data_IF_890073322364
#
_entry.id   IF_890073322364
#
_cell.length_a   1.000
_cell.length_b   1.000
_cell.length_c   1.000
_cell.angle_alpha   90.00
_cell.angle_beta   90.00
_cell.angle_gamma   90.00
#
_symmetry.space_group_name_H-M   'P 1'
#
loop_
_entity.id
_entity.type
_entity.pdbx_description
1 polymer ?
#
# COMPACT_ATOMS: atom_id res chain seq x y z
N UNK A 1 -44.05 31.44 -4.29
CA UNK A 1 -43.26 31.64 -5.45
C UNK A 1 -42.04 31.53 -4.89
N UNK A 2 -41.43 30.19 -4.93
CA UNK A 2 -40.82 29.81 -5.82
C UNK A 2 -39.37 30.36 -5.81
N UNK A 3 -38.12 29.84 -5.22
CA UNK A 3 -36.90 30.15 -5.35
C UNK A 3 -36.31 28.50 -5.16
N UNK A 4 -36.49 27.84 -6.18
CA UNK A 4 -35.79 26.35 -5.82
C UNK A 4 -34.04 26.62 -6.34
N UNK A 5 -33.18 26.76 -5.09
CA UNK A 5 -31.84 26.48 -4.93
C UNK A 5 -31.73 25.16 -5.63
N UNK A 6 -31.34 25.16 -6.93
CA UNK A 6 -30.44 24.32 -7.65
C UNK A 6 -29.38 23.46 -6.63
N UNK A 7 -29.55 21.94 -6.55
CA UNK A 7 -28.86 20.77 -6.32
C UNK A 7 -27.49 21.00 -7.36
N UNK A 8 -26.14 21.10 -6.05
CA UNK A 8 -25.23 21.31 -6.98
C UNK A 8 -24.75 19.86 -7.29
N UNK A 9 -24.85 18.88 -8.49
CA UNK A 9 -24.38 17.74 -8.32
C UNK A 9 -22.85 18.39 -8.68
N UNK A 10 -22.36 17.47 -7.37
CA UNK A 10 -20.42 17.33 -7.17
C UNK A 10 -20.71 16.12 -7.28
N UNK A 11 -20.44 15.95 -8.75
CA UNK A 11 -19.76 14.32 -8.88
C UNK A 11 -18.65 14.88 -9.02
N UNK A 12 -18.01 14.65 -7.84
CA UNK A 12 -16.40 14.22 -7.12
C UNK A 12 -16.67 13.07 -6.90
N UNK A 13 -16.29 11.66 -7.61
CA UNK A 13 -15.97 10.79 -7.59
C UNK A 13 -13.96 11.07 -7.54
N UNK A 14 -13.77 11.44 -6.42
CA UNK A 14 -12.50 10.98 -6.13
C UNK A 14 -12.35 11.53 -4.48
N UNK A 15 -12.28 10.59 -3.67
CA UNK A 15 -11.59 10.18 -1.94
C UNK A 15 -12.10 10.05 -1.12
N UNK A 16 -11.36 8.94 -0.46
CA UNK A 16 -9.91 8.99 -0.43
C UNK A 16 -8.89 8.25 -0.65
N UNK A 17 -7.83 8.57 -0.58
CA UNK A 17 -6.65 8.16 -0.27
C UNK A 17 -6.76 7.91 1.34
N UNK A 18 -6.88 6.13 1.56
CA UNK A 18 -7.58 6.25 2.51
C UNK A 18 -6.63 6.25 4.22
N UNK A 19 -5.72 6.03 4.19
CA UNK A 19 -4.35 6.06 4.92
C UNK A 19 -3.61 5.90 4.63
N UNK A 20 -2.10 6.57 4.87
CA UNK A 20 -0.83 6.28 5.16
C UNK A 20 -0.43 5.53 6.13
N UNK A 21 0.32 4.14 5.67
CA UNK A 21 1.11 3.15 6.40
C UNK A 21 2.71 3.77 6.41
N UNK A 22 3.11 3.56 7.63
CA UNK A 22 4.80 3.22 7.72
C UNK A 22 4.90 1.94 8.09
N UNK A 23 5.55 0.83 7.12
CA UNK A 23 6.37 -0.39 6.70
C UNK A 23 7.51 -0.41 7.31
N UNK A 24 8.02 -1.30 7.86
CA UNK A 24 9.22 -1.28 8.03
C UNK A 24 9.94 -2.70 7.55
N UNK A 25 11.01 -2.92 6.70
CA UNK A 25 11.54 -4.33 6.28
C UNK A 25 12.96 -4.31 7.16
N UNK A 26 13.05 -5.30 6.99
CA UNK A 26 14.31 -6.39 7.52
C UNK A 26 14.49 -7.67 6.98
N UNK A 27 15.59 -7.64 6.71
CA UNK A 27 15.89 -9.07 5.58
C UNK A 27 15.97 -10.33 6.56
N UNK A 28 15.50 -11.50 5.70
CA UNK A 28 16.05 -12.97 6.72
C UNK A 28 16.86 -13.40 5.72
N UNK A 29 17.93 -13.00 5.18
CA UNK A 29 18.99 -13.41 4.13
C UNK A 29 18.39 -14.16 2.84
N UNK A 30 19.11 -15.07 2.57
CA UNK A 30 18.51 -15.73 1.57
C UNK A 30 17.61 -16.92 1.83
N UNK A 31 16.35 -16.49 3.02
CA UNK A 31 15.92 -17.53 3.55
C UNK A 31 14.64 -16.78 3.52
N UNK A 32 13.41 -17.40 2.49
CA UNK A 32 12.05 -17.19 2.28
C UNK A 32 11.55 -17.08 3.54
N UNK A 33 10.63 -15.79 3.62
CA UNK A 33 10.21 -14.97 2.60
C UNK A 33 11.29 -13.76 2.31
N UNK A 34 12.85 -13.64 2.85
CA UNK A 34 13.61 -12.66 2.56
C UNK A 34 13.45 -11.57 3.34
N UNK A 35 12.42 -11.03 3.60
CA UNK A 35 12.06 -9.96 4.18
C UNK A 35 11.01 -10.33 4.96
N UNK A 36 11.03 -8.93 6.29
CA UNK A 36 9.61 -9.44 7.04
C UNK A 36 9.71 -7.92 7.59
N UNK A 37 8.44 -7.69 7.65
CA UNK A 37 7.51 -6.28 7.55
C UNK A 37 6.89 -6.32 9.34
N UNK A 38 7.18 -4.64 9.02
CA UNK A 38 6.62 -4.28 11.06
C UNK A 38 5.87 -3.09 10.68
N UNK A 39 5.01 -3.01 12.00
CA UNK A 39 4.47 -1.71 11.98
C UNK A 39 5.11 -0.63 13.30
N UNK A 40 6.46 -1.25 13.11
CA UNK A 40 7.02 -0.17 14.60
C UNK A 40 8.69 -0.19 13.82
N UNK A 41 9.69 0.64 14.13
CA UNK A 41 10.74 0.76 13.86
C UNK A 41 11.82 0.08 14.34
N UNK A 42 11.20 -0.58 15.76
CA UNK A 42 12.13 -1.61 16.23
C UNK A 42 12.13 -2.87 16.00
N UNK A 43 11.15 -3.13 14.88
CA UNK A 43 11.37 -4.59 14.01
C UNK A 43 10.60 -5.38 15.63
N UNK A 44 9.40 -5.31 15.96
CA UNK A 44 8.76 -6.05 17.14
C UNK A 44 7.48 -6.48 17.02
N UNK A 45 6.34 -6.12 16.05
CA UNK A 45 4.83 -6.06 15.79
C UNK A 45 5.11 -6.26 14.73
N UNK A 46 5.05 -7.57 13.97
CA UNK A 46 5.18 -8.28 13.12
C UNK A 46 4.07 -7.48 12.37
N UNK A 47 3.75 -7.05 10.89
CA UNK A 47 3.32 -6.76 9.95
C UNK A 47 3.26 -8.24 8.95
N UNK A 48 2.35 -9.89 8.93
CA UNK A 48 2.83 -10.44 7.89
C UNK A 48 2.07 -10.79 6.68
N UNK A 49 3.00 -9.59 5.74
CA UNK A 49 2.13 -9.38 4.21
C UNK A 49 2.63 -10.24 3.52
N UNK A 50 3.34 -11.28 4.05
CA UNK A 50 4.10 -12.38 3.08
C UNK A 50 3.29 -13.35 2.27
N UNK A 51 3.42 -13.98 1.42
CA UNK A 51 2.95 -14.81 0.61
C UNK A 51 2.07 -15.88 1.62
N UNK A 52 1.06 -16.06 2.24
CA UNK A 52 0.65 -17.34 2.89
C UNK A 52 0.30 -16.55 4.34
N UNK A 53 1.29 -15.50 4.57
CA UNK A 53 0.67 -14.59 5.56
C UNK A 53 -1.14 -13.78 6.46
N UNK A 54 -1.19 -13.52 7.44
CA UNK A 54 -2.15 -13.13 7.68
C UNK A 54 -2.37 -12.15 7.19
N UNK A 55 -1.90 -10.73 7.37
CA UNK A 55 -2.14 -9.50 6.86
C UNK A 55 -2.27 -9.11 5.45
N UNK A 56 -2.75 -7.91 5.38
CA UNK A 56 -2.87 -7.59 3.95
C UNK A 56 -2.93 -6.02 3.62
N UNK A 57 -2.11 -5.56 2.42
CA UNK A 57 -2.31 -4.56 2.05
C UNK A 57 -3.68 -4.25 1.57
N UNK A 58 -4.01 -3.43 1.71
CA UNK A 58 -5.23 -2.78 1.46
C UNK A 58 -5.05 -1.68 0.29
N UNK A 59 -6.55 -1.79 -0.86
CA UNK A 59 -6.75 -1.06 -1.83
C UNK A 59 -7.01 0.26 -2.10
N UNK A 60 -6.41 1.49 -2.19
CA UNK A 60 -6.69 2.87 -2.27
C UNK A 60 -5.84 3.06 -1.15
N UNK A 61 -4.77 2.41 0.01
CA UNK A 61 -3.88 2.63 0.37
C UNK A 61 -2.28 3.25 0.45
N UNK A 62 -2.03 3.90 0.61
CA UNK A 62 0.13 4.61 0.44
C UNK A 62 0.66 3.61 1.48
N UNK A 63 1.65 3.18 1.22
CA UNK A 63 2.48 2.69 2.24
C UNK A 63 4.30 2.52 1.97
N UNK A 64 4.45 3.55 3.02
CA UNK A 64 6.10 4.00 2.80
C UNK A 64 7.11 2.71 3.61
N UNK A 65 7.89 2.03 2.89
CA UNK A 65 8.53 1.00 3.14
C UNK A 65 9.84 1.83 3.58
N UNK A 66 10.67 0.77 4.98
CA UNK A 66 11.73 1.82 5.64
C UNK A 66 12.24 0.78 5.29
N UNK A 67 13.98 0.95 5.15
CA UNK A 67 14.84 -0.76 6.06
C UNK A 67 15.52 -0.08 7.00
N UNK A 68 15.50 -1.17 7.52
CA UNK A 68 15.88 -0.90 9.04
C UNK A 68 17.33 -1.79 9.25
N UNK A 69 17.79 -2.37 8.34
CA UNK A 69 19.09 -3.36 8.46
C UNK A 69 19.14 -3.22 7.09
N UNK A 70 20.59 -4.20 7.00
CA UNK A 70 21.61 -3.67 5.87
C UNK A 70 21.54 -5.13 5.68
N UNK A 71 22.73 -5.17 4.27
CA UNK A 71 22.86 -6.64 3.71
C UNK A 71 22.30 -6.52 2.19
N UNK A 72 20.80 -6.82 1.70
CA UNK A 72 19.86 -6.83 1.15
C UNK A 72 19.16 -5.72 0.84
N UNK A 73 19.65 -4.88 -0.51
CA UNK A 73 18.43 -3.99 -0.84
C UNK A 73 16.94 -4.66 -0.89
N UNK A 74 15.74 -3.71 -0.72
CA UNK A 74 14.83 -4.04 -1.27
C UNK A 74 14.18 -3.41 -1.77
N UNK A 75 13.15 -4.14 -3.17
CA UNK A 75 12.23 -3.41 -4.02
C UNK A 75 11.12 -3.75 -4.49
N UNK A 76 10.14 -3.04 -5.15
CA UNK A 76 9.03 -3.75 -5.10
C UNK A 76 8.51 -3.78 -7.29
N UNK A 77 7.77 -4.81 -7.54
CA UNK A 77 7.34 -5.08 -8.58
C UNK A 77 6.39 -5.58 -8.61
N UNK A 78 5.13 -5.31 -9.78
CA UNK A 78 3.79 -5.66 -9.95
C UNK A 78 4.00 -7.14 -11.41
N UNK A 79 5.32 -7.68 -11.13
CA UNK A 79 5.46 -8.77 -11.93
C UNK A 79 6.51 -9.56 -11.10
N UNK A 80 6.57 -11.16 -11.43
CA UNK A 80 6.99 -11.89 -10.61
C UNK A 80 8.51 -11.99 -11.03
N UNK A 81 9.46 -11.26 -11.37
CA UNK A 81 10.39 -11.34 -12.02
C UNK A 81 11.49 -10.04 -11.76
N UNK A 82 12.56 -10.82 -11.53
CA UNK A 82 13.93 -10.15 -10.70
C UNK A 82 14.38 -8.78 -11.62
N UNK A 83 14.54 -7.55 -11.17
CA UNK A 83 14.47 -6.17 -11.25
C UNK A 83 13.50 -6.57 -13.02
N UNK A 84 11.83 -6.40 -12.97
CA UNK A 84 11.36 -5.93 -13.96
C UNK A 84 11.23 -4.78 -13.46
N UNK A 85 11.06 -3.66 -14.81
CA UNK A 85 10.17 -2.23 -14.41
C UNK A 85 8.80 -2.63 -14.30
N UNK A 86 7.89 -1.58 -14.33
CA UNK A 86 6.63 -1.99 -13.53
C UNK A 86 5.45 -2.07 -15.07
N UNK A 87 5.05 -3.02 -15.30
CA UNK A 87 4.28 -3.03 -16.21
C UNK A 87 3.63 -1.80 -16.81
N UNK A 88 3.52 -1.54 -18.32
CA UNK A 88 2.77 -0.45 -18.98
C UNK A 88 1.53 -0.01 -18.41
N UNK A 89 0.83 -1.30 -17.52
CA UNK A 89 -0.64 -1.19 -17.72
C UNK A 89 -0.75 -1.63 -16.03
N UNK A 90 0.44 -1.24 -15.12
CA UNK A 90 0.43 -1.34 -13.42
C UNK A 90 -0.62 -0.49 -13.06
N UNK A 91 -1.21 -0.97 -12.17
CA UNK A 91 -2.35 -0.26 -11.44
C UNK A 91 -1.53 -0.13 -10.03
N UNK A 92 -0.20 0.19 -9.94
CA UNK A 92 0.40 0.29 -9.18
C UNK A 92 1.66 1.74 -9.04
N UNK A 93 1.74 2.46 -8.32
CA UNK A 93 2.61 3.82 -8.34
C UNK A 93 3.89 3.59 -7.46
N UNK A 94 5.31 3.39 -7.38
CA UNK A 94 6.48 3.63 -6.90
C UNK A 94 7.30 5.17 -6.69
N UNK A 95 7.26 5.40 -5.43
CA UNK A 95 7.80 6.96 -5.48
C UNK A 95 9.14 6.84 -4.47
N UNK A 96 9.86 8.18 -4.26
CA UNK A 96 10.69 8.18 -3.11
C UNK A 96 12.37 7.31 -3.26
N UNK A 97 12.74 6.73 -2.56
CA UNK A 97 14.58 6.55 -2.98
C UNK A 97 14.87 5.16 -3.41
N UNK A 98 15.66 4.75 -4.09
CA UNK A 98 16.13 3.29 -4.59
C UNK A 98 15.41 3.99 -6.14
N UNK A 99 15.85 2.49 -6.51
CA UNK A 99 14.98 2.15 -8.11
C UNK A 99 15.02 0.69 -8.21
N UNK A 100 14.59 -0.08 -9.33
CA UNK A 100 14.80 -1.19 -9.75
C UNK A 100 16.34 -2.21 -9.62
N UNK A 101 17.07 -1.18 -9.96
CA UNK A 101 18.29 -1.85 -9.78
C UNK A 101 19.29 -1.22 -8.81
N UNK A 102 19.01 -0.23 -8.09
CA UNK A 102 19.78 -0.35 -6.74
C UNK A 102 18.79 -0.54 -5.22
N UNK A 103 17.51 -1.00 -5.54
CA UNK A 103 16.81 -0.94 -3.97
C UNK A 103 16.73 0.00 -2.87
N UNK A 104 15.99 0.19 -2.29
CA UNK A 104 16.30 1.35 -1.06
C UNK A 104 17.02 0.24 0.24
N UNK A 105 17.96 0.67 0.80
CA UNK A 105 19.52 0.18 1.74
C UNK A 105 18.52 0.75 2.92
N UNK A 106 19.63 0.57 4.15
CA UNK A 106 19.31 0.81 5.34
C UNK A 106 19.41 2.70 5.34
N UNK A 107 17.76 2.77 6.51
CA UNK A 107 17.61 4.08 6.36
C UNK A 107 16.82 4.74 5.33
N UNK A 108 16.60 4.21 3.95
CA UNK A 108 16.21 4.57 2.80
C UNK A 108 14.93 4.00 2.97
N UNK A 109 13.69 4.78 2.00
CA UNK A 109 12.37 4.83 1.76
C UNK A 109 11.85 4.81 0.49
N UNK A 110 10.85 4.07 0.33
CA UNK A 110 10.49 4.25 -0.97
C UNK A 110 8.66 3.78 -0.83
N UNK A 111 7.61 4.54 -1.49
CA UNK A 111 6.48 4.62 -0.84
C UNK A 111 5.84 4.01 -2.40
N UNK A 112 4.92 2.87 -1.80
CA UNK A 112 4.08 2.79 -2.69
C UNK A 112 2.53 3.09 -2.31
N UNK A 113 2.25 3.03 -4.00
CA UNK A 113 0.50 3.87 -3.99
C UNK A 113 -0.01 2.25 -4.77
N UNK A 114 -1.28 2.31 -4.31
CA UNK A 114 -2.11 0.88 -4.38
C UNK A 114 -3.48 2.09 -5.52
N UNK A 115 -3.31 1.79 -6.99
CA UNK A 115 -4.81 2.33 -7.50
C UNK A 115 -5.56 1.91 -7.14
N UNK A 116 -7.12 2.67 -7.47
CA UNK A 116 -8.43 2.28 -7.42
C UNK A 116 -8.68 1.24 -8.17
N UNK A 117 -7.89 0.91 -9.28
CA UNK A 117 -8.31 0.19 -10.27
C UNK A 117 -7.46 -1.14 -10.21
N UNK A 118 -6.64 -1.50 -9.35
CA UNK A 118 -5.89 -2.79 -9.11
C UNK A 118 -6.83 -3.75 -8.89
N UNK A 119 -7.14 -4.98 -9.75
CA UNK A 119 -7.83 -5.81 -9.45
C UNK A 119 -7.09 -7.28 -8.62
N UNK A 120 -7.30 -7.31 -7.50
CA UNK A 120 -7.05 -8.30 -6.43
C UNK A 120 -6.74 -10.00 -7.20
N UNK A 121 -7.72 -9.91 -7.77
CA UNK A 121 -8.07 -11.46 -8.77
C UNK A 121 -7.41 -11.65 -9.60
N UNK A 122 -6.50 -10.84 -10.71
CA UNK A 122 -5.68 -10.62 -11.66
C UNK A 122 -4.33 -10.10 -11.64
N UNK A 123 -4.29 -9.46 -10.39
CA UNK A 123 -2.80 -8.52 -10.00
C UNK A 123 -2.55 -9.10 -9.27
N UNK A 124 -0.72 -8.99 -9.14
CA UNK A 124 -0.26 -9.09 -8.18
C UNK A 124 0.46 -8.47 -7.52
N UNK A 125 1.32 -8.34 -6.19
CA UNK A 125 2.49 -7.40 -6.16
C UNK A 125 3.80 -8.45 -5.58
N UNK A 126 5.09 -8.00 -5.88
CA UNK A 126 5.88 -8.77 -5.51
C UNK A 126 6.96 -7.59 -5.10
N UNK A 127 8.17 -8.36 -4.28
CA UNK A 127 9.53 -7.29 -3.82
C UNK A 127 10.33 -8.31 -3.91
N UNK A 128 11.53 -8.03 -4.06
CA UNK A 128 13.04 -8.34 -4.87
C UNK A 128 14.28 -7.97 -3.83
N UNK A 129 15.24 -8.78 -3.65
CA UNK A 129 16.45 -8.39 -3.93
C UNK A 129 16.86 -7.47 -4.96
N UNK A 130 17.40 -6.49 -4.99
CA UNK A 130 18.41 -6.20 -6.44
C UNK A 130 19.43 -6.44 -6.52
N UNK A 131 20.03 -7.25 -5.64
CA UNK A 131 21.33 -7.62 -5.87
C UNK A 131 21.33 -8.74 -6.54
N UNK A 132 20.17 -10.00 -6.12
CA UNK A 132 20.24 -11.34 -5.70
C UNK A 132 18.73 -11.65 -6.74
N UNK A 133 19.10 -12.44 -7.73
CA UNK A 133 17.71 -12.73 -8.55
C UNK A 133 17.06 -14.05 -8.10
N UNK A 134 17.63 -14.65 -7.26
CA UNK A 134 16.89 -15.84 -6.27
C UNK A 134 15.87 -15.07 -4.95
N UNK A 135 16.38 -13.85 -4.87
CA UNK A 135 15.51 -13.46 -3.67
C UNK A 135 14.51 -12.67 -4.15
N UNK A 136 13.32 -13.43 -4.82
CA UNK A 136 11.85 -12.45 -5.48
C UNK A 136 10.70 -13.31 -4.68
N UNK A 137 9.90 -12.55 -4.46
CA UNK A 137 8.82 -13.61 -3.58
C UNK A 137 7.34 -12.29 -4.21
N UNK A 138 6.33 -13.22 -3.53
CA UNK A 138 4.77 -11.82 -3.61
C UNK A 138 4.65 -11.33 -2.10
N UNK A 139 3.97 -10.26 -1.92
CA UNK A 139 3.11 -10.41 -1.44
C UNK A 139 1.78 -11.01 -0.57
N UNK A 140 1.57 -11.36 0.03
CA UNK A 140 -0.16 -11.37 0.58
C UNK A 140 -1.19 -10.93 -0.56
N UNK A 141 -2.14 -11.41 -0.98
CA UNK A 141 -3.23 -10.90 -2.02
C UNK A 141 -3.45 -8.88 -1.14
N UNK A 142 -3.76 -8.45 -1.45
CA UNK A 142 -4.52 -7.42 -1.96
C UNK A 142 -5.93 -7.42 -1.74
N UNK A 143 -6.43 -6.39 -0.50
CA UNK A 143 -7.94 -6.25 -0.08
C UNK A 143 -8.68 -5.63 -0.61
N UNK A 144 -9.80 -5.74 -1.16
CA UNK A 144 -11.09 -4.75 -1.09
C UNK A 144 -11.26 -3.96 0.12
N UNK A 145 -11.18 -2.63 0.55
CA UNK A 145 -12.01 -2.28 2.01
C UNK A 145 -13.34 -2.71 1.68
N UNK A 146 -13.54 -3.22 3.07
CA UNK A 146 -15.30 -3.93 3.15
C UNK A 146 -16.60 -2.47 3.19
N UNK A 147 -17.70 -2.39 1.95
CA UNK A 147 -18.43 -1.22 2.06
C UNK A 147 -19.19 -0.92 3.22
N UNK A 148 -19.04 -1.64 4.31
CA UNK A 148 -19.73 -1.12 5.81
C UNK A 148 -18.43 -0.43 6.52
N UNK A 149 -17.32 -0.15 6.51
CA UNK A 149 -16.52 0.66 6.64
C UNK A 149 -16.83 2.34 6.16
N UNK A 150 -16.84 2.56 4.94
CA UNK A 150 -17.10 3.86 4.46
C UNK A 150 -19.10 4.07 4.95
N UNK A 151 -19.72 3.35 4.78
CA UNK A 151 -20.89 3.52 5.84
C UNK A 151 -20.90 4.56 6.90
N UNK A 152 -20.00 3.49 7.93
CA UNK A 152 -19.79 4.01 9.17
C UNK A 152 -19.03 5.28 9.21
N UNK A 153 -18.24 5.52 8.43
CA UNK A 153 -17.73 6.89 8.58
C UNK A 153 -18.63 8.23 7.82
N UNK A 154 -19.16 7.71 6.58
CA UNK A 154 -20.42 8.64 6.23
C UNK A 154 -21.10 8.93 7.08
N UNK A 155 -21.42 7.79 8.27
CA UNK A 155 -22.85 7.82 9.24
C UNK A 155 -22.42 8.97 10.19
N UNK A 156 -21.11 9.04 10.52
CA UNK A 156 -20.01 9.27 11.81
C UNK A 156 -20.17 10.30 11.25
N UNK A 157 -20.04 11.07 10.16
CA UNK A 157 -19.85 12.52 9.03
C UNK A 157 -20.81 13.14 9.53
N UNK A 158 -22.24 12.49 8.87
CA UNK A 158 -23.64 12.89 9.06
C UNK A 158 -23.81 13.28 9.99
N UNK A 159 -23.67 12.13 11.57
CA UNK A 159 -24.01 12.83 12.60
C UNK A 159 -23.39 14.12 13.29
N UNK A 160 -21.88 13.96 12.85
CA UNK A 160 -20.90 15.76 13.07
C UNK A 160 -21.49 16.95 12.61
N UNK A 161 -22.07 16.54 11.29
CA UNK A 161 -22.67 17.86 11.10
C UNK A 161 -24.22 18.13 11.08
N UNK A 162 -24.73 17.15 11.28
CA UNK A 162 -26.81 17.30 12.38
C UNK A 162 -25.92 18.24 13.45
N UNK A 163 -25.01 17.24 14.38
CA UNK A 163 -24.81 18.53 15.71
C UNK A 163 -24.72 20.05 15.82
N UNK A 164 -23.60 20.08 14.61
CA UNK A 164 -23.02 21.34 14.19
C UNK A 164 -24.15 22.10 13.67
N UNK A 165 -25.69 21.64 13.15
CA UNK A 165 -26.58 22.31 12.45
C UNK A 165 -27.60 22.83 13.32
N UNK A 166 -27.59 21.66 14.62
CA UNK A 166 -28.40 22.04 16.10
C UNK A 166 -28.23 23.12 17.07
N UNK A 167 -26.65 23.54 16.68
CA UNK A 167 -25.96 24.57 17.76
C UNK A 167 -25.97 26.14 17.14
#
# INVERSE_FOLDING_TARGET
MKKLFSFILFSSVVLPQLMAFDIYVKTTGFSTPYYQFYLDEAGTQLFDITAGGSDNLVLGNTYTFTRIDSGHAFYLSDQNAWRSDLSADANIGLAGEGSRTSGINSGESLTLSINSDFDPSSEALYYYCTAHSSMVNGFTSVVVPEPSTYALILGVVALAVSWIRRK
#
